data_IF_925579767551
#
_entry.id   IF_925579767551
#
_cell.length_a   1.000
_cell.length_b   1.000
_cell.length_c   1.000
_cell.angle_alpha   90.00
_cell.angle_beta   90.00
_cell.angle_gamma   90.00
#
_symmetry.space_group_name_H-M   'P 1'
#
loop_
_entity.id
_entity.type
_entity.pdbx_description
1 polymer ?
#
# COMPACT_ATOMS: atom_id res chain seq x y z
N UNK A 1 -4.69 -11.14 -6.91
CA UNK A 1 -3.42 -11.17 -7.73
C UNK A 1 -2.23 -10.74 -6.75
N UNK A 2 -1.10 -11.47 -7.12
CA UNK A 2 0.23 -10.93 -6.56
C UNK A 2 1.59 -11.38 -6.87
N UNK A 3 2.55 -11.05 -6.53
CA UNK A 3 3.44 -11.05 -7.43
C UNK A 3 4.65 -12.40 -6.76
N UNK A 4 4.60 -14.02 -7.01
CA UNK A 4 5.00 -14.48 -6.22
C UNK A 4 6.18 -15.61 -7.27
N UNK A 5 7.10 -16.20 -6.12
CA UNK A 5 7.84 -17.40 -6.97
C UNK A 5 7.18 -18.38 -7.76
N UNK A 6 7.55 -19.01 -8.96
CA UNK A 6 7.64 -20.01 -9.37
C UNK A 6 8.41 -20.58 -10.27
N UNK A 7 8.72 -21.63 -10.54
CA UNK A 7 10.07 -22.21 -11.03
C UNK A 7 11.49 -21.82 -11.19
N UNK A 8 11.47 -21.29 -9.77
CA UNK A 8 13.05 -20.48 -9.63
C UNK A 8 13.05 -19.34 -10.36
N UNK A 9 11.92 -18.58 -10.27
CA UNK A 9 11.80 -17.12 -11.14
C UNK A 9 10.58 -16.56 -10.25
N UNK A 10 10.12 -15.26 -10.25
CA UNK A 10 8.88 -14.97 -10.02
C UNK A 10 8.02 -14.04 -11.20
N UNK A 11 6.63 -14.42 -10.56
CA UNK A 11 5.67 -14.95 -11.59
C UNK A 11 4.54 -13.80 -11.51
N UNK A 12 3.88 -13.23 -11.71
CA UNK A 12 2.54 -12.40 -11.85
C UNK A 12 1.40 -13.80 -11.30
N UNK A 13 0.82 -14.07 -10.75
CA UNK A 13 0.09 -15.20 -10.16
C UNK A 13 -1.15 -14.55 -9.49
N UNK A 14 -2.32 -15.92 -9.53
CA UNK A 14 -3.61 -15.72 -8.95
C UNK A 14 -3.45 -16.49 -7.64
N UNK A 15 -4.24 -15.97 -6.72
CA UNK A 15 -5.21 -17.38 -5.90
C UNK A 15 -6.85 -17.63 -6.61
N UNK A 16 -6.87 -19.02 -6.82
CA UNK A 16 -7.89 -19.69 -7.22
C UNK A 16 -8.67 -20.03 -5.91
N UNK A 17 -10.09 -19.57 -6.06
CA UNK A 17 -10.76 -19.48 -4.78
C UNK A 17 -11.58 -21.09 -4.75
N UNK A 18 -11.55 -21.06 -5.70
CA UNK A 18 -12.30 -23.00 -6.07
C UNK A 18 -11.37 -24.06 -5.35
N UNK A 19 -9.91 -23.95 -5.93
CA UNK A 19 -9.01 -24.66 -5.84
C UNK A 19 -8.18 -24.87 -4.66
N UNK A 20 -8.04 -23.79 -4.12
CA UNK A 20 -7.04 -22.94 -2.81
C UNK A 20 -6.21 -22.88 -3.80
N UNK A 21 -5.28 -23.16 -4.71
CA UNK A 21 -4.68 -23.17 -5.36
C UNK A 21 -3.87 -21.81 -6.11
N UNK A 22 -2.37 -21.64 -6.33
CA UNK A 22 -1.91 -20.17 -7.01
C UNK A 22 -1.18 -20.57 -8.36
N UNK A 23 -1.69 -20.03 -9.43
CA UNK A 23 -1.24 -20.43 -10.58
C UNK A 23 -0.96 -18.57 -11.11
N UNK A 24 0.00 -18.96 -12.27
CA UNK A 24 0.69 -17.77 -12.92
C UNK A 24 -0.38 -17.50 -14.43
N UNK A 25 -0.78 -15.64 -13.94
CA UNK A 25 -1.69 -15.54 -15.10
C UNK A 25 -1.36 -15.50 -16.22
N UNK A 26 -1.59 -16.40 -16.99
CA UNK A 26 -1.30 -16.53 -18.43
C UNK A 26 -1.59 -17.39 -18.92
N UNK A 27 -2.55 -16.98 -19.97
CA UNK A 27 -3.60 -17.56 -20.96
C UNK A 27 -2.81 -18.00 -22.22
N UNK A 28 -1.46 -18.28 -22.46
CA UNK A 28 -1.03 -19.30 -23.65
C UNK A 28 -1.15 -20.36 -23.46
N UNK A 29 -1.67 -21.20 -24.55
CA UNK A 29 -2.26 -23.12 -24.05
C UNK A 29 -1.12 -23.70 -24.25
N UNK A 30 0.04 -23.51 -24.72
CA UNK A 30 1.24 -24.15 -24.48
C UNK A 30 2.52 -23.45 -24.05
N UNK A 31 2.26 -22.39 -22.47
CA UNK A 31 2.77 -21.99 -21.73
C UNK A 31 3.64 -22.91 -20.81
N UNK A 32 4.90 -23.08 -20.83
CA UNK A 32 5.36 -23.98 -19.49
C UNK A 32 5.31 -23.29 -18.46
N UNK A 33 4.95 -22.13 -18.01
CA UNK A 33 5.82 -21.13 -17.46
C UNK A 33 6.75 -21.40 -16.41
N UNK A 34 8.11 -21.12 -17.45
CA UNK A 34 9.07 -20.81 -16.90
C UNK A 34 10.07 -20.04 -17.17
N UNK A 35 10.00 -19.32 -18.14
CA UNK A 35 10.85 -18.78 -18.83
C UNK A 35 10.24 -16.73 -19.53
N UNK A 36 10.83 -16.24 -20.15
CA UNK A 36 10.95 -14.91 -19.96
C UNK A 36 9.51 -14.66 -21.09
N UNK A 37 9.04 -15.60 -22.15
CA UNK A 37 8.25 -15.37 -23.31
C UNK A 37 6.48 -15.93 -22.28
N UNK A 38 6.81 -16.48 -20.93
CA UNK A 38 5.34 -16.46 -20.08
C UNK A 38 4.85 -15.03 -19.91
N UNK A 39 3.73 -14.55 -20.30
CA UNK A 39 3.03 -13.25 -20.29
C UNK A 39 3.08 -13.16 -18.95
N UNK A 40 3.07 -13.86 -18.15
CA UNK A 40 2.86 -14.14 -16.64
C UNK A 40 4.69 -13.80 -15.87
N UNK A 41 5.65 -13.67 -16.43
CA UNK A 41 6.82 -13.21 -15.96
C UNK A 41 6.66 -11.86 -15.50
N UNK A 42 7.72 -12.15 -14.73
CA UNK A 42 7.99 -10.72 -14.21
C UNK A 42 9.65 -10.20 -13.60
N UNK A 43 10.56 -11.74 -13.45
CA UNK A 43 11.82 -11.77 -13.11
C UNK A 43 12.50 -12.94 -12.70
N UNK A 44 13.63 -13.20 -12.76
CA UNK A 44 14.05 -13.83 -11.83
C UNK A 44 15.02 -13.44 -10.72
N UNK A 45 15.40 -14.35 -9.49
CA UNK A 45 16.45 -14.41 -8.77
C UNK A 45 17.76 -14.97 -8.76
N UNK A 46 18.95 -13.77 -8.82
CA UNK A 46 20.46 -14.64 -9.50
C UNK A 46 20.84 -14.93 -8.02
N UNK A 47 21.34 -15.60 -7.76
CA UNK A 47 21.90 -16.85 -7.29
C UNK A 47 22.95 -16.41 -6.44
N UNK A 48 24.13 -15.88 -7.49
CA UNK A 48 25.40 -15.77 -6.58
C UNK A 48 25.74 -14.48 -5.55
N UNK A 49 24.84 -13.35 -5.45
CA UNK A 49 24.74 -12.21 -4.31
C UNK A 49 23.84 -11.61 -3.69
N UNK A 50 22.70 -12.80 -3.74
CA UNK A 50 21.47 -12.58 -3.20
C UNK A 50 20.76 -11.51 -4.11
N UNK A 51 21.39 -11.06 -5.32
CA UNK A 51 20.70 -10.29 -6.49
C UNK A 51 19.61 -10.52 -6.89
N UNK A 52 18.45 -10.04 -6.99
CA UNK A 52 17.00 -10.48 -7.45
C UNK A 52 17.18 -9.21 -8.65
N UNK A 53 17.51 -9.77 -9.83
CA UNK A 53 16.89 -8.99 -11.21
C UNK A 53 14.95 -9.28 -11.37
N UNK A 54 14.37 -7.81 -11.19
CA UNK A 54 13.32 -8.12 -11.19
C UNK A 54 12.96 -7.53 -12.67
N UNK A 55 12.48 -7.42 -13.56
CA UNK A 55 11.51 -6.28 -14.26
C UNK A 55 10.85 -5.41 -14.49
N UNK A 56 10.17 -5.62 -12.97
CA UNK A 56 8.88 -4.95 -12.11
C UNK A 56 9.47 -4.55 -10.74
N UNK A 57 9.44 -3.29 -10.31
CA UNK A 57 9.61 -3.17 -9.05
C UNK A 57 8.66 -3.85 -8.22
N UNK A 58 9.30 -3.85 -7.02
CA UNK A 58 8.52 -4.39 -5.71
C UNK A 58 7.22 -3.68 -5.32
N UNK A 59 6.77 -3.13 -6.49
CA UNK A 59 5.44 -2.60 -5.96
C UNK A 59 4.40 -3.12 -5.83
N UNK A 60 3.21 -2.84 -5.43
CA UNK A 60 1.91 -3.07 -5.36
C UNK A 60 1.25 -3.98 -6.91
N UNK A 61 1.13 -4.44 -6.72
CA UNK A 61 0.09 -5.41 -7.73
C UNK A 61 -1.21 -4.63 -7.70
N UNK A 62 -1.45 -3.95 -8.90
CA UNK A 62 -3.01 -3.07 -8.51
C UNK A 62 -4.03 -4.11 -9.52
N UNK A 63 -5.24 -4.08 -8.72
CA UNK A 63 -6.46 -4.52 -9.99
C UNK A 63 -7.01 -3.50 -10.44
N UNK A 64 -7.97 -3.33 -11.61
CA UNK A 64 -8.15 -2.42 -11.78
C UNK A 64 -9.35 -2.37 -13.11
N UNK A 65 -10.51 -2.33 -13.22
CA UNK A 65 -11.27 -2.39 -14.47
C UNK A 65 -10.83 -4.36 -14.84
N UNK A 66 -10.77 -4.88 -14.17
CA UNK A 66 -10.99 -6.76 -14.64
C UNK A 66 -9.25 -6.25 -15.50
N UNK A 67 -8.62 -5.67 -15.27
CA UNK A 67 -6.95 -5.81 -16.01
C UNK A 67 -5.83 -5.64 -14.50
N UNK A 68 -4.59 -6.17 -14.31
CA UNK A 68 -4.13 -6.07 -13.76
C UNK A 68 -3.07 -4.81 -14.22
N UNK A 69 -2.04 -4.34 -13.24
CA UNK A 69 -1.59 -3.39 -13.17
C UNK A 69 -0.19 -3.75 -12.59
N UNK A 70 1.30 -3.42 -13.21
CA UNK A 70 2.52 -3.12 -12.43
C UNK A 70 3.01 -1.77 -13.22
N UNK A 71 4.22 -1.95 -12.61
CA UNK A 71 5.59 -0.78 -13.10
C UNK A 71 5.91 -1.12 -13.02
N UNK A 72 7.03 -1.35 -14.07
CA UNK A 72 8.39 -2.08 -14.89
C UNK A 72 9.49 -0.88 -14.58
N UNK A 73 10.78 -1.71 -14.45
CA UNK A 73 12.01 -0.83 -14.11
C UNK A 73 12.66 0.15 -14.76
N UNK A 74 11.56 0.33 -16.43
CA UNK A 74 11.91 1.37 -17.05
C UNK A 74 10.80 2.22 -16.74
N UNK A 75 9.99 2.30 -16.04
CA UNK A 75 8.45 3.40 -15.55
C UNK A 75 7.32 2.88 -16.74
N UNK A 76 7.55 2.24 -17.29
CA UNK A 76 6.26 1.65 -17.77
C UNK A 76 5.18 1.19 -17.39
N UNK A 77 3.89 1.82 -17.04
CA UNK A 77 2.77 0.94 -16.70
C UNK A 77 2.92 0.00 -17.46
N UNK A 78 2.39 -1.01 -17.21
CA UNK A 78 2.36 -2.67 -17.90
C UNK A 78 0.82 -2.77 -17.54
N UNK A 79 -0.09 -3.22 -18.36
CA UNK A 79 -1.45 -3.83 -18.02
C UNK A 79 -1.31 -5.57 -18.84
N UNK A 80 -2.04 -6.04 -17.57
CA UNK A 80 -2.51 -7.48 -17.96
C UNK A 80 -3.84 -7.81 -18.08
N UNK A 81 -4.22 -8.24 -19.26
CA UNK A 81 -5.53 -9.35 -18.92
C UNK A 81 -5.52 -9.90 -17.45
N UNK A 82 -7.16 -10.48 -17.33
CA UNK A 82 -6.94 -11.06 -15.74
C UNK A 82 -6.86 -12.49 -16.58
N UNK A 83 -7.12 -13.07 -17.62
CA UNK A 83 -7.37 -14.41 -18.56
C UNK A 83 -5.65 -14.48 -18.71
N UNK A 84 -4.72 -13.72 -18.49
CA UNK A 84 -3.54 -13.59 -19.01
C UNK A 84 -3.43 -13.90 -20.90
N UNK A 85 -4.11 -13.61 -21.21
CA UNK A 85 -4.05 -13.83 -23.06
C UNK A 85 -3.34 -12.74 -23.44
N UNK A 86 -3.30 -11.52 -22.59
CA UNK A 86 -2.38 -9.99 -22.88
C UNK A 86 -1.61 -9.30 -22.50
N UNK A 87 -0.67 -8.80 -22.70
CA UNK A 87 0.37 -7.98 -21.57
C UNK A 87 0.80 -7.00 -22.69
N UNK A 88 0.77 -5.40 -22.56
CA UNK A 88 1.05 -4.23 -22.71
C UNK A 88 1.19 -3.36 -22.25
N UNK A 89 2.73 -2.49 -23.00
CA UNK A 89 2.85 -1.38 -22.65
C UNK A 89 2.49 0.02 -22.44
N UNK A 90 1.35 0.36 -21.66
CA UNK A 90 0.62 1.88 -21.71
C UNK A 90 1.56 3.20 -21.93
N UNK A 91 2.17 3.44 -20.89
CA UNK A 91 2.83 4.54 -20.35
C UNK A 91 3.95 4.80 -19.90
N UNK A 92 4.96 5.87 -20.03
CA UNK A 92 6.05 6.04 -19.51
C UNK A 92 5.28 6.61 -18.11
N UNK A 93 4.95 6.57 -17.02
CA UNK A 93 4.82 6.86 -16.02
C UNK A 93 4.89 7.68 -14.53
N UNK A 94 6.69 7.80 -15.17
CA UNK A 94 7.56 8.20 -13.76
C UNK A 94 6.94 9.13 -12.96
N UNK A 95 7.13 9.64 -12.05
CA UNK A 95 7.09 10.85 -11.10
C UNK A 95 8.05 11.06 -10.72
N UNK A 96 8.35 12.52 -10.05
CA UNK A 96 9.99 13.08 -9.77
C UNK A 96 10.65 12.35 -8.94
N UNK A 97 12.36 11.87 -9.06
CA UNK A 97 12.24 11.08 -8.28
C UNK A 97 12.34 9.48 -8.32
N UNK A 98 11.79 9.30 -10.13
CA UNK A 98 11.60 7.80 -10.54
C UNK A 98 11.02 6.88 -9.86
N UNK A 99 11.32 5.28 -10.39
CA UNK A 99 10.31 4.43 -10.21
C UNK A 99 10.28 4.45 -8.79
N UNK A 100 11.26 4.27 -7.69
CA UNK A 100 11.56 4.21 -6.61
C UNK A 100 10.51 4.77 -5.76
N UNK A 101 10.19 6.16 -5.78
CA UNK A 101 8.83 6.85 -5.63
C UNK A 101 7.89 7.13 -6.00
N UNK A 102 7.58 6.46 -7.03
CA UNK A 102 6.02 6.50 -7.99
C UNK A 102 5.50 5.64 -7.25
N UNK A 103 4.34 6.01 -7.33
CA UNK A 103 2.87 5.63 -6.82
C UNK A 103 1.63 5.90 -7.87
N UNK A 104 0.69 4.84 -7.48
CA UNK A 104 -0.44 5.12 -8.32
C UNK A 104 -1.75 4.65 -7.95
N UNK A 105 -2.24 5.61 -8.69
CA UNK A 105 -4.31 5.48 -7.77
C UNK A 105 -4.80 5.74 -9.37
N UNK A 106 -5.60 4.46 -9.59
CA UNK A 106 -6.62 4.11 -10.34
C UNK A 106 -7.84 5.23 -10.05
N UNK A 107 -8.50 5.92 -11.26
CA UNK A 107 -9.87 6.41 -11.46
C UNK A 107 -10.53 6.71 -12.33
N UNK A 108 -11.33 6.08 -13.07
CA UNK A 108 -12.26 5.88 -14.24
C UNK A 108 -11.39 5.74 -15.80
N UNK A 109 -10.65 6.25 -16.08
CA UNK A 109 -10.15 5.81 -18.00
C UNK A 109 -8.35 6.31 -17.73
N UNK A 110 -7.89 6.78 -15.96
CA UNK A 110 -6.75 7.42 -15.93
C UNK A 110 -5.69 7.05 -14.94
N UNK A 111 -4.50 6.46 -14.65
CA UNK A 111 -3.72 6.44 -13.71
C UNK A 111 -3.18 7.46 -13.26
N UNK A 112 -3.46 7.81 -11.66
CA UNK A 112 -3.00 9.25 -11.08
C UNK A 112 -1.20 8.90 -10.66
N UNK A 113 -0.93 9.68 -11.00
CA UNK A 113 0.67 9.46 -10.23
C UNK A 113 1.26 10.29 -9.03
N UNK A 114 2.13 10.12 -8.43
CA UNK A 114 2.58 10.79 -7.57
C UNK A 114 3.78 10.20 -7.26
N UNK A 115 4.83 11.26 -6.73
CA UNK A 115 6.47 10.30 -6.34
C UNK A 115 6.11 10.48 -4.42
N UNK A 116 6.16 9.25 -3.68
CA UNK A 116 5.90 9.07 -2.36
C UNK A 116 7.21 9.59 -1.60
N UNK A 117 8.51 9.90 -2.07
CA UNK A 117 9.24 10.52 -1.21
C UNK A 117 9.16 11.96 -1.38
N UNK A 118 8.72 12.65 -2.21
CA UNK A 118 8.56 14.35 -2.65
C UNK A 118 10.16 14.69 -2.75
N UNK A 119 9.71 16.19 -1.56
CA UNK A 119 10.94 16.77 -1.28
C UNK A 119 11.21 16.59 0.46
N UNK A 120 10.73 15.46 1.11
CA UNK A 120 11.15 15.28 2.41
C UNK A 120 12.15 15.31 2.85
N UNK A 121 12.74 15.88 4.01
CA UNK A 121 13.88 16.63 4.37
C UNK A 121 14.64 17.77 3.25
N UNK A 122 14.19 18.41 2.39
CA UNK A 122 14.61 19.53 1.79
C UNK A 122 14.75 20.34 2.81
N UNK A 123 15.50 21.43 2.84
CA UNK A 123 15.37 23.01 3.27
C UNK A 123 14.57 23.93 2.51
N UNK A 124 15.11 23.55 1.44
CA UNK A 124 14.04 24.44 0.01
C UNK A 124 12.95 24.57 -0.13
N UNK A 125 12.20 25.20 -0.62
CA UNK A 125 10.78 25.19 -0.98
C UNK A 125 10.82 24.57 -2.33
N UNK A 126 9.61 23.09 -2.90
CA UNK A 126 10.09 22.84 -3.96
C UNK A 126 8.03 22.74 -3.94
N UNK A 127 8.05 21.94 -5.09
CA UNK A 127 6.68 21.76 -6.13
C UNK A 127 6.76 20.20 -6.21
N UNK A 128 5.43 19.81 -5.52
CA UNK A 128 4.87 18.28 -5.42
C UNK A 128 3.61 18.44 -6.18
N UNK A 129 3.55 17.35 -7.27
CA UNK A 129 2.55 17.06 -8.46
C UNK A 129 1.93 15.98 -8.20
N UNK A 130 0.74 16.01 -8.68
CA UNK A 130 -0.10 14.49 -9.43
C UNK A 130 -0.26 14.92 -10.53
N UNK A 131 0.44 13.98 -11.11
CA UNK A 131 -0.28 14.13 -13.08
C UNK A 131 -1.31 12.90 -12.93
N UNK A 132 -1.90 12.54 -14.15
CA UNK A 132 -2.76 11.53 -14.93
C UNK A 132 -2.48 11.51 -16.05
N UNK A 133 -2.47 9.80 -16.60
CA UNK A 133 -2.22 9.45 -17.72
C UNK A 133 -3.50 9.39 -18.15
N UNK A 134 -4.01 8.74 -19.11
CA UNK A 134 -4.90 8.45 -19.78
C UNK A 134 -4.22 6.91 -20.28
N UNK A 135 -5.48 5.63 -19.65
CA UNK A 135 -5.43 4.27 -19.64
C UNK A 135 -5.23 3.77 -21.36
N UNK A 136 -5.54 4.52 -22.15
CA UNK A 136 -4.95 4.20 -23.57
C UNK A 136 -3.48 5.00 -23.89
N UNK A 137 -2.30 5.21 -23.17
CA UNK A 137 -1.70 5.99 -23.25
C UNK A 137 -1.48 7.02 -23.75
N UNK A 138 -2.10 8.18 -24.19
CA UNK A 138 -2.50 9.21 -25.05
C UNK A 138 -2.66 10.15 -24.47
N UNK A 139 -3.02 10.37 -23.42
CA UNK A 139 -2.70 11.72 -22.57
C UNK A 139 -2.10 11.73 -21.27
N UNK A 140 -1.46 13.05 -21.16
CA UNK A 140 -0.71 13.08 -19.59
C UNK A 140 -0.75 14.71 -19.42
N UNK A 141 -1.34 14.48 -18.23
CA UNK A 141 -1.73 16.08 -17.60
C UNK A 141 -1.47 16.53 -16.12
N UNK A 142 -1.04 17.68 -15.48
CA UNK A 142 -0.80 17.88 -14.22
C UNK A 142 -1.86 18.23 -13.50
N UNK A 143 -2.59 17.93 -12.35
CA UNK A 143 -3.86 17.75 -12.14
C UNK A 143 -3.84 18.33 -10.66
N UNK A 144 -2.48 18.78 -9.99
CA UNK A 144 -2.13 18.81 -8.75
C UNK A 144 -1.24 19.64 -8.87
N UNK A 145 -0.92 20.73 -8.30
CA UNK A 145 0.63 20.98 -7.63
C UNK A 145 0.53 21.72 -6.41
N UNK A 146 1.28 21.21 -5.47
CA UNK A 146 1.76 22.20 -3.80
C UNK A 146 3.02 22.07 -3.99
N UNK A 147 3.02 23.63 -3.43
CA UNK A 147 4.30 23.89 -3.05
C UNK A 147 4.59 24.40 -1.56
N UNK A 148 5.88 23.52 -1.03
CA UNK A 148 6.08 23.57 -0.12
C UNK A 148 7.19 23.07 0.52
N UNK A 149 8.17 23.39 1.44
CA UNK A 149 9.36 23.03 2.34
C UNK A 149 9.49 21.66 2.60
N UNK A 150 10.26 21.12 2.42
CA UNK A 150 9.93 19.63 2.80
C UNK A 150 8.80 18.83 2.74
N UNK A 151 8.33 18.86 1.54
CA UNK A 151 6.72 18.66 0.98
C UNK A 151 6.90 17.29 0.99
N UNK A 152 5.86 16.48 1.23
CA UNK A 152 5.67 15.35 -0.39
C UNK A 152 3.89 15.48 -0.02
N UNK A 153 3.40 14.59 -1.26
CA UNK A 153 1.88 13.61 -1.08
C UNK A 153 2.47 12.24 -1.09
N UNK A 154 1.47 12.19 0.55
CA UNK A 154 1.44 10.12 0.79
C UNK A 154 0.17 10.13 0.53
N UNK A 155 -0.15 8.80 0.81
CA UNK A 155 -1.38 8.00 0.90
C UNK A 155 -2.49 8.55 0.16
N UNK A 156 -2.21 8.69 -1.13
CA UNK A 156 -3.25 9.09 -1.74
C UNK A 156 -3.93 7.57 -2.23
N UNK A 157 -5.16 7.78 -2.41
CA UNK A 157 -6.77 6.72 -2.65
C UNK A 157 -7.74 7.00 -3.36
N UNK A 158 -7.94 6.36 -4.34
CA UNK A 158 -9.14 6.71 -5.00
C UNK A 158 -10.79 6.35 -4.50
N UNK A 159 -11.71 7.36 -3.59
CA UNK A 159 -13.23 7.03 -3.44
C UNK A 159 -14.21 7.93 -4.17
N UNK A 160 -14.82 7.40 -4.49
CA UNK A 160 -16.06 8.13 -5.15
C UNK A 160 -15.68 8.86 -6.27
N UNK A 161 -15.88 10.25 -6.46
CA UNK A 161 -15.69 11.23 -7.21
C UNK A 161 -14.48 12.01 -6.69
N UNK A 162 -13.84 11.72 -5.70
CA UNK A 162 -12.67 12.09 -5.27
C UNK A 162 -11.02 11.01 -5.17
N UNK A 163 -10.08 12.38 -5.26
CA UNK A 163 -8.71 11.66 -5.03
C UNK A 163 -8.40 12.32 -3.51
N UNK A 164 -7.96 11.37 -3.08
CA UNK A 164 -8.16 12.02 -1.39
C UNK A 164 -6.37 11.96 -1.08
N UNK A 165 -5.53 12.27 -0.45
CA UNK A 165 -4.38 12.29 0.17
C UNK A 165 -4.19 13.19 1.47
N UNK A 166 -2.94 12.55 1.71
CA UNK A 166 -2.40 13.26 2.90
C UNK A 166 -1.21 14.36 2.57
N UNK A 167 -0.86 15.60 2.72
CA UNK A 167 0.50 16.25 2.81
C UNK A 167 1.04 16.08 3.89
N UNK A 168 2.17 15.12 3.65
CA UNK A 168 3.40 15.02 4.93
C UNK A 168 4.80 16.16 5.01
N UNK A 169 5.34 16.67 5.99
CA UNK A 169 6.29 17.53 5.75
C UNK A 169 7.59 17.10 6.93
N UNK A 170 8.58 17.07 6.25
CA UNK A 170 9.60 16.91 6.95
C UNK A 170 10.82 17.97 6.70
N UNK A 171 11.45 18.35 7.82
CA UNK A 171 12.28 19.13 8.11
C UNK A 171 13.75 18.28 8.54
N UNK A 172 14.96 18.71 8.04
CA UNK A 172 15.95 18.01 9.08
C UNK A 172 16.56 19.34 10.01
N UNK A 173 16.95 18.92 10.96
CA UNK A 173 17.51 19.89 11.82
C UNK A 173 18.71 19.19 12.29
N UNK A 174 20.17 19.98 12.63
CA UNK A 174 21.19 19.87 12.86
C UNK A 174 21.28 19.79 14.74
N UNK A 175 21.48 19.01 15.25
CA UNK A 175 21.80 19.20 16.76
C UNK A 175 23.04 18.90 17.08
N UNK A 176 23.82 20.35 17.14
CA UNK A 176 25.28 20.43 16.84
C UNK A 176 25.54 19.99 18.57
N UNK A 177 25.08 19.88 19.13
CA UNK A 177 25.74 19.25 20.90
C UNK A 177 25.81 17.78 20.79
N UNK A 178 24.80 17.02 19.99
CA UNK A 178 24.52 15.41 19.71
C UNK A 178 25.64 15.23 18.78
N UNK A 179 26.25 16.03 17.95
CA UNK A 179 26.21 15.60 16.21
C UNK A 179 25.36 14.80 15.39
N UNK A 180 24.34 14.49 15.80
CA UNK A 180 23.28 14.46 14.87
C UNK A 180 22.19 15.24 14.10
N UNK A 181 21.75 14.50 12.76
CA UNK A 181 21.10 14.99 11.92
C UNK A 181 19.55 14.44 12.59
N UNK A 182 18.75 15.44 12.86
CA UNK A 182 17.31 14.89 13.49
C UNK A 182 16.38 15.45 12.45
N UNK A 183 15.64 14.10 12.19
CA UNK A 183 14.47 14.72 11.11
C UNK A 183 13.06 14.46 11.97
N UNK A 184 12.67 16.40 11.53
CA UNK A 184 11.49 16.42 12.41
C UNK A 184 9.99 15.80 11.17
N UNK A 185 9.59 14.93 11.46
CA UNK A 185 8.52 14.78 10.32
C UNK A 185 7.13 15.57 10.88
N UNK A 186 6.17 16.29 10.23
CA UNK A 186 4.78 16.51 10.76
C UNK A 186 3.64 16.12 9.81
N UNK A 187 2.94 15.08 10.05
CA UNK A 187 1.99 14.47 9.15
C UNK A 187 1.06 15.68 9.56
N UNK A 188 -0.06 16.11 8.34
CA UNK A 188 -0.78 17.03 7.90
C UNK A 188 -2.14 16.69 7.76
N UNK A 189 -2.94 17.94 7.30
CA UNK A 189 -4.04 17.60 6.96
C UNK A 189 -4.41 16.53 6.16
N UNK A 190 -5.65 15.72 5.94
CA UNK A 190 -6.41 15.53 4.78
C UNK A 190 -6.73 16.36 3.92
N UNK A 191 -6.50 15.77 2.62
CA UNK A 191 -7.05 16.43 1.57
C UNK A 191 -7.59 15.88 0.70
N UNK A 192 -8.46 16.65 -0.52
CA UNK A 192 -9.21 15.79 -1.87
C UNK A 192 -8.87 16.69 -2.87
N UNK A 193 -8.80 16.02 -3.93
CA UNK A 193 -8.95 16.54 -5.11
C UNK A 193 -10.05 16.21 -5.76
N UNK A 194 -11.24 16.75 -6.02
CA UNK A 194 -12.59 16.55 -6.53
C UNK A 194 -12.28 16.89 -8.30
N UNK A 195 -12.63 15.23 -8.79
CA UNK A 195 -12.08 14.80 -10.24
C UNK A 195 -13.48 15.54 -11.03
N UNK A 196 -14.53 16.59 -10.84
CA UNK A 196 -15.14 16.53 -11.73
C UNK A 196 -15.15 18.13 -11.59
N UNK A 197 -14.90 18.99 -10.70
CA UNK A 197 -14.37 19.88 -10.50
C UNK A 197 -13.19 20.77 -11.00
N UNK A 198 -12.15 19.75 -10.87
CA UNK A 198 -10.69 20.19 -10.85
C UNK A 198 -9.98 20.85 -9.74
N UNK A 199 -10.78 20.69 -8.87
CA UNK A 199 -10.24 21.52 -7.27
C UNK A 199 -9.93 20.53 -6.10
N UNK A 200 -9.06 21.53 -5.20
CA UNK A 200 -8.33 20.39 -4.50
C UNK A 200 -8.91 21.62 -2.90
N UNK A 201 -8.99 20.53 -1.60
CA UNK A 201 -9.39 21.29 -0.77
C UNK A 201 -8.97 19.81 0.82
N UNK A 202 -8.45 20.80 1.49
CA UNK A 202 -8.32 20.44 3.02
C UNK A 202 -9.85 19.59 3.84
N UNK A 203 -10.18 18.54 3.31
CA UNK A 203 -10.96 17.98 4.14
C UNK A 203 -11.18 17.71 5.94
N UNK A 204 -10.20 17.11 6.24
CA UNK A 204 -9.71 17.03 7.83
C UNK A 204 -8.60 17.99 8.08
N UNK A 205 -7.92 18.53 9.30
CA UNK A 205 -7.07 19.25 9.93
C UNK A 205 -6.30 18.11 10.93
N UNK A 206 -5.19 17.97 11.13
CA UNK A 206 -4.60 17.14 12.06
C UNK A 206 -3.38 16.44 11.74
N UNK A 207 -2.76 15.88 12.91
CA UNK A 207 -1.68 15.37 12.40
C UNK A 207 -1.92 13.58 12.03
N UNK A 208 -2.70 13.55 11.00
CA UNK A 208 -3.05 12.35 10.42
C UNK A 208 -1.64 11.29 9.81
N UNK A 209 -1.75 10.33 10.33
CA UNK A 209 -0.83 9.43 9.67
C UNK A 209 -1.46 8.12 8.36
N UNK A 210 -2.57 8.12 8.84
CA UNK A 210 -3.13 7.45 7.64
C UNK A 210 -4.84 7.23 7.88
N UNK A 211 -5.38 6.74 6.65
CA UNK A 211 -6.77 6.85 6.43
C UNK A 211 -7.23 6.04 5.69
N UNK A 212 -8.48 5.46 5.81
CA UNK A 212 -9.51 4.54 4.81
C UNK A 212 -10.82 5.27 5.01
N UNK A 213 -11.37 4.56 4.08
CA UNK A 213 -12.79 5.22 3.76
C UNK A 213 -13.71 4.43 3.74
N UNK A 214 -14.90 3.96 3.86
CA UNK A 214 -16.00 3.48 3.68
C UNK A 214 -16.84 4.34 2.54
N UNK A 215 -17.11 3.84 0.94
CA UNK A 215 -17.94 4.65 0.36
C UNK A 215 -18.76 4.86 0.60
N UNK A 216 -19.94 3.47 0.76
CA UNK A 216 -21.09 3.33 1.51
C UNK A 216 -21.77 3.91 2.68
N UNK A 217 -20.86 4.34 3.52
CA UNK A 217 -21.00 5.13 5.10
C UNK A 217 -21.00 6.47 4.72
N UNK A 218 -19.90 6.86 4.16
CA UNK A 218 -18.91 8.11 4.16
C UNK A 218 -18.23 8.09 5.49
N UNK A 219 -18.30 7.57 5.83
CA UNK A 219 -16.88 7.52 7.01
C UNK A 219 -15.61 7.33 6.29
N UNK A 220 -14.89 8.37 7.05
CA UNK A 220 -13.63 8.42 7.06
C UNK A 220 -12.95 7.83 8.54
N UNK A 221 -12.33 6.51 8.07
CA UNK A 221 -11.31 6.32 9.45
C UNK A 221 -10.12 6.47 9.48
N UNK A 222 -9.37 7.14 10.73
CA UNK A 222 -8.11 7.99 10.27
C UNK A 222 -7.39 7.51 11.52
N UNK A 223 -6.20 8.03 11.53
CA UNK A 223 -4.99 7.54 12.77
C UNK A 223 -4.05 9.22 13.26
N UNK A 224 -4.56 9.72 14.22
CA UNK A 224 -3.92 10.91 14.37
C UNK A 224 -2.78 10.23 15.35
N UNK A 225 -1.62 10.73 14.87
CA UNK A 225 0.26 10.50 15.45
C UNK A 225 -0.42 10.80 17.43
N UNK A 226 -0.01 9.76 18.18
CA UNK A 226 0.08 9.82 19.61
C UNK A 226 -1.28 10.06 19.73
N UNK A 227 -2.19 10.13 19.40
CA UNK A 227 -3.85 10.00 19.55
C UNK A 227 -4.14 9.20 19.45
N UNK A 228 -4.65 8.82 18.51
CA UNK A 228 -5.58 7.46 19.03
C UNK A 228 -6.14 7.27 17.04
N UNK A 229 -7.00 6.67 17.09
CA UNK A 229 -8.01 6.18 15.67
C UNK A 229 -9.48 6.68 15.81
N UNK A 230 -9.74 7.72 15.26
CA UNK A 230 -10.93 8.24 15.06
C UNK A 230 -12.07 7.59 13.73
N UNK A 231 -13.18 7.91 13.70
CA UNK A 231 -14.02 8.09 12.74
C UNK A 231 -14.62 9.83 12.67
N UNK A 232 -14.79 9.77 11.04
CA UNK A 232 -15.43 11.21 10.97
C UNK A 232 -16.33 10.90 9.76
N UNK A 233 -17.20 10.93 9.94
CA UNK A 233 -18.55 11.21 8.92
C UNK A 233 -18.62 12.32 7.85
N UNK A 234 -18.27 12.63 6.54
CA UNK A 234 -18.45 13.58 5.73
C UNK A 234 -19.60 14.19 5.67
N UNK A 235 -20.57 13.60 6.01
CA UNK A 235 -22.45 14.47 6.00
C UNK A 235 -22.74 15.20 7.11
N UNK A 236 -22.41 13.86 8.21
CA UNK A 236 -22.58 14.91 9.75
C UNK A 236 -22.20 15.41 10.13
N UNK A 237 -20.65 15.34 9.98
CA UNK A 237 -19.50 16.44 10.53
C UNK A 237 -19.28 15.88 11.86
N UNK A 238 -19.76 14.78 12.42
CA UNK A 238 -19.64 14.04 13.48
C UNK A 238 -18.12 13.06 13.46
N UNK A 239 -17.37 13.62 14.48
CA UNK A 239 -16.27 13.13 14.85
C UNK A 239 -16.28 12.27 16.00
N UNK A 240 -16.04 11.09 16.27
CA UNK A 240 -15.98 10.17 17.21
C UNK A 240 -14.49 9.41 17.56
N UNK A 241 -13.50 9.25 18.32
CA UNK A 241 -12.64 8.14 19.23
C UNK A 241 -12.99 6.94 19.08
N UNK A 242 -12.16 6.26 18.35
CA UNK A 242 -12.41 4.73 18.61
C UNK A 242 -11.36 4.04 19.02
N UNK A 243 -10.72 4.42 19.59
CA UNK A 243 -9.45 3.94 20.57
C UNK A 243 -8.57 5.22 20.94
N UNK A 244 -7.78 4.72 22.34
CA UNK A 244 -6.72 5.81 22.23
C UNK A 244 -5.59 5.30 22.21
N UNK A 245 -4.45 6.24 21.56
CA UNK A 245 -3.03 5.47 21.02
C UNK A 245 -2.19 5.42 22.10
N UNK A 246 -1.24 4.54 21.96
CA UNK A 246 -0.44 4.00 23.01
C UNK A 246 1.59 4.37 22.71
N UNK A 247 2.49 3.96 23.25
CA UNK A 247 3.52 4.04 22.48
C UNK A 247 3.68 2.91 21.43
N UNK A 248 3.03 1.83 21.32
CA UNK A 248 3.02 0.81 20.51
C UNK A 248 2.19 1.17 19.63
N UNK A 249 1.22 2.00 19.92
CA UNK A 249 0.34 2.38 18.83
C UNK A 249 0.52 3.69 18.15
N UNK A 250 1.34 4.32 18.59
CA UNK A 250 1.76 5.92 18.35
C UNK A 250 1.60 6.39 16.72
N UNK A 251 1.82 5.35 16.01
CA UNK A 251 1.51 5.02 14.39
C UNK A 251 0.66 4.30 13.74
N UNK A 252 0.06 4.55 13.25
CA UNK A 252 -0.59 3.05 12.40
C UNK A 252 -1.20 3.27 11.04
N UNK A 253 -1.01 2.07 10.09
CA UNK A 253 -1.21 2.06 9.09
C UNK A 253 -2.67 1.56 8.45
N UNK A 254 -3.82 2.31 8.34
CA UNK A 254 -4.96 1.83 8.00
C UNK A 254 -5.97 1.36 6.66
N UNK A 255 -6.33 0.27 6.59
CA UNK A 255 -6.94 -0.16 5.66
C UNK A 255 -8.38 -0.45 6.00
N UNK A 256 -9.19 -0.72 4.89
CA UNK A 256 -10.20 -0.86 5.02
C UNK A 256 -10.68 -2.45 3.78
N UNK A 257 -11.52 -3.23 4.03
CA UNK A 257 -12.04 -4.39 3.17
C UNK A 257 -13.02 -4.32 3.02
N UNK A 258 -14.00 -3.81 3.22
CA UNK A 258 -15.62 -3.31 2.54
C UNK A 258 -16.67 -3.95 3.96
N UNK A 259 -15.64 -4.42 5.01
CA UNK A 259 -16.32 -5.11 6.25
C UNK A 259 -15.78 -4.44 7.87
N UNK A 260 -14.40 -4.59 7.64
CA UNK A 260 -13.31 -4.71 8.26
C UNK A 260 -12.75 -3.11 8.39
N UNK A 261 -12.48 -2.60 9.74
CA UNK A 261 -10.77 -1.88 9.51
C UNK A 261 -9.81 -2.16 10.02
N UNK A 262 -8.72 -1.99 9.85
CA UNK A 262 -7.01 -2.86 10.21
C UNK A 262 -6.80 -1.68 10.17
N UNK A 263 -6.12 -1.65 11.61
CA UNK A 263 -4.99 -0.48 12.38
C UNK A 263 -3.91 -1.63 12.34
N UNK A 264 -2.92 -1.57 11.82
CA UNK A 264 -1.37 -2.16 11.67
C UNK A 264 -0.49 -0.96 12.30
N UNK A 265 0.55 -1.53 13.60
CA UNK A 265 1.84 -0.51 13.80
C UNK A 265 2.96 -1.22 13.54
N UNK A 266 2.76 -1.50 12.04
CA UNK A 266 4.21 -2.27 11.33
C UNK A 266 4.97 -1.47 10.75
N UNK A 267 4.89 0.31 10.76
CA UNK A 267 6.17 1.28 10.50
C UNK A 267 6.50 1.29 11.57
N UNK A 268 5.86 1.82 12.80
CA UNK A 268 6.34 2.54 14.45
C UNK A 268 6.81 1.39 15.03
N UNK A 269 6.87 -0.46 15.05
CA UNK A 269 7.58 -1.28 15.12
C UNK A 269 8.94 -1.33 14.63
N UNK A 270 9.20 -1.14 13.37
CA UNK A 270 10.27 -1.33 12.52
C UNK A 270 10.94 0.43 12.82
N UNK A 271 10.42 1.18 12.72
CA UNK A 271 11.12 2.37 13.23
C UNK A 271 11.74 2.33 14.96
N UNK A 272 10.61 1.92 15.81
CA UNK A 272 11.09 1.26 17.21
C UNK A 272 12.60 0.62 17.07
N UNK A 273 12.57 -0.54 16.35
CA UNK A 273 13.60 -1.58 16.19
C UNK A 273 15.04 -0.75 15.44
N UNK A 274 15.01 -0.04 14.63
CA UNK A 274 16.28 0.48 14.44
C UNK A 274 16.47 1.97 15.78
N UNK A 275 15.89 1.94 16.48
CA UNK A 275 16.29 2.87 17.74
C UNK A 275 16.56 1.73 18.87
N UNK A 276 16.46 0.52 18.49
CA UNK A 276 17.09 -0.37 19.59
C UNK A 276 15.84 -0.74 20.65
N UNK A 277 14.74 -0.30 19.95
CA UNK A 277 13.26 -0.67 20.87
C UNK A 277 12.52 -1.91 20.13
N UNK A 278 11.82 -2.90 20.98
CA UNK A 278 11.14 -3.85 20.11
C UNK A 278 10.01 -3.34 20.82
N UNK A 279 8.85 -3.50 20.06
CA UNK A 279 7.47 -2.84 20.13
C UNK A 279 7.21 -4.74 19.30
N UNK A 280 6.11 -5.23 19.89
CA UNK A 280 5.02 -6.58 18.96
C UNK A 280 4.66 -6.02 18.16
N UNK A 281 4.04 -6.12 16.98
CA UNK A 281 3.78 -5.88 15.76
C UNK A 281 2.12 -6.57 15.94
N UNK A 282 1.41 -5.51 15.62
CA UNK A 282 -0.37 -6.11 16.17
C UNK A 282 -0.87 -5.47 15.09
N UNK A 283 -1.80 -5.86 14.34
CA UNK A 283 -2.91 -5.42 13.63
C UNK A 283 -4.18 -6.02 14.44
N UNK A 284 -5.03 -4.42 14.85
CA UNK A 284 -5.98 -4.47 15.78
C UNK A 284 -7.22 -4.50 14.38
N UNK A 285 -8.27 -5.15 14.43
CA UNK A 285 -9.57 -5.23 13.72
C UNK A 285 -10.44 -5.14 14.00
N UNK A 286 -11.01 -4.03 13.58
CA UNK A 286 -12.26 -3.44 14.07
C UNK A 286 -13.30 -3.46 12.84
N UNK A 287 -14.96 -3.57 13.44
CA UNK A 287 -15.83 -3.24 12.58
C UNK A 287 -16.20 -2.06 12.60
N UNK A 288 -17.04 -1.79 11.50
CA UNK A 288 -17.57 -0.12 10.76
C UNK A 288 -18.49 0.47 12.01
N UNK A 289 -18.63 0.26 13.02
CA UNK A 289 -19.39 0.76 14.60
C UNK A 289 -18.27 0.67 15.70
N UNK A 290 -16.70 0.39 15.12
CA UNK A 290 -16.10 1.17 16.04
C UNK A 290 -16.05 -0.30 16.86
N UNK A 291 -16.38 -1.49 16.83
CA UNK A 291 -16.25 -2.64 17.98
C UNK A 291 -15.23 -3.32 17.58
N UNK A 292 -14.36 -3.74 18.64
CA UNK A 292 -12.85 -4.11 18.63
C UNK A 292 -13.42 -5.38 18.58
N UNK A 293 -12.77 -6.50 16.82
CA UNK A 293 -13.28 -7.66 16.63
C UNK A 293 -12.06 -8.79 16.90
N UNK A 294 -11.21 -8.56 16.69
CA UNK A 294 -9.74 -9.19 16.76
C UNK A 294 -8.24 -8.17 17.15
N UNK A 295 -7.01 -8.73 17.58
CA UNK A 295 -5.90 -8.12 17.49
C UNK A 295 -5.14 -9.86 17.21
N UNK A 296 -4.70 -9.43 16.12
CA UNK A 296 -3.79 -10.57 15.43
C UNK A 296 -2.43 -9.82 15.82
N UNK A 297 -1.90 -10.76 16.21
CA UNK A 297 -0.10 -10.74 16.54
C UNK A 297 0.54 -10.97 15.54
N UNK A 298 1.57 -10.69 14.81
CA UNK A 298 2.23 -10.34 13.78
C UNK A 298 3.78 -10.84 13.72
N UNK A 299 3.95 -12.09 14.05
CA UNK A 299 5.75 -12.55 13.90
C UNK A 299 6.48 -12.22 12.83
N UNK A 300 7.25 -11.50 12.82
CA UNK A 300 8.94 -11.78 11.61
C UNK A 300 8.20 -10.37 10.82
N UNK A 301 8.54 -10.06 9.50
CA UNK A 301 8.51 -8.59 8.91
C UNK A 301 6.80 -9.40 7.64
N UNK A 302 5.91 -8.85 8.23
CA UNK A 302 4.52 -8.82 7.57
C UNK A 302 4.25 -7.93 6.86
N UNK A 303 4.06 -7.83 5.39
CA UNK A 303 4.15 -6.68 4.94
C UNK A 303 3.28 -5.98 4.35
N UNK A 304 1.85 -6.46 4.58
CA UNK A 304 0.51 -6.34 5.07
C UNK A 304 -0.54 -6.48 4.80
N UNK A 305 -1.44 -6.57 4.85
CA UNK A 305 -3.51 -7.22 5.31
C UNK A 305 -3.47 -6.34 4.01
N UNK A 306 -4.47 -7.65 3.75
CA UNK A 306 -5.00 -7.20 2.40
C UNK A 306 -6.59 -8.09 2.28
N UNK A 307 -7.71 -7.96 1.80
CA UNK A 307 -8.64 -8.91 1.46
C UNK A 307 -9.66 -8.80 0.55
N UNK A 308 -10.59 -10.05 0.37
CA UNK A 308 -11.38 -9.40 -0.72
C UNK A 308 -12.87 -9.67 0.36
N UNK A 309 -13.77 -9.86 -0.54
CA UNK A 309 -15.27 -10.14 0.24
C UNK A 309 -15.13 -11.30 1.39
N UNK A 310 -14.57 -12.77 1.50
CA UNK A 310 -14.65 -13.55 1.83
C UNK A 310 -13.45 -13.59 2.83
N UNK A 311 -12.16 -13.13 2.32
CA UNK A 311 -10.61 -13.67 2.56
C UNK A 311 -9.59 -12.56 3.05
N UNK A 312 -9.32 -12.88 4.27
CA UNK A 312 -8.24 -11.66 4.62
C UNK A 312 -6.57 -12.16 3.93
N UNK A 313 -5.83 -11.83 3.70
CA UNK A 313 -4.25 -12.61 3.24
C UNK A 313 -3.26 -11.29 4.26
N UNK A 314 -2.30 -12.00 4.61
CA UNK A 314 -1.17 -11.88 5.05
C UNK A 314 0.04 -12.43 4.41
N UNK A 315 1.50 -11.47 4.20
CA UNK A 315 2.94 -12.51 4.69
C UNK A 315 3.02 -12.88 5.57
N UNK A 316 3.23 -14.28 6.12
CA UNK A 316 3.42 -14.26 7.51
C UNK A 316 4.54 -15.14 7.86
N UNK A 317 5.11 -15.68 8.49
CA UNK A 317 6.14 -16.57 9.31
C UNK A 317 5.63 -17.69 9.35
N UNK A 318 6.18 -18.96 8.90
CA UNK A 318 6.11 -20.36 9.20
C UNK A 318 7.49 -20.65 9.59
N UNK A 319 7.17 -21.32 10.81
CA UNK A 319 8.30 -22.00 11.56
C UNK A 319 8.40 -23.40 10.28
N UNK A 320 9.54 -23.61 9.87
CA UNK A 320 9.87 -24.88 9.12
C UNK A 320 10.72 -25.67 10.53
N UNK A 321 9.62 -27.43 9.93
CA UNK A 321 9.78 -28.37 11.16
C UNK A 321 11.54 -28.60 11.13
N UNK A 322 12.16 -28.47 10.26
CA UNK A 322 13.76 -29.24 9.89
C UNK A 322 14.57 -28.58 9.82
N UNK A 323 14.78 -26.81 10.21
CA UNK A 323 15.65 -26.20 10.39
C UNK A 323 15.68 -25.18 11.40
N UNK A 324 16.67 -24.68 11.98
CA UNK A 324 16.46 -23.08 13.11
C UNK A 324 15.98 -22.22 12.46
N UNK A 325 16.06 -22.15 11.20
CA UNK A 325 15.06 -20.69 10.06
C UNK A 325 13.18 -20.81 10.88
N UNK A 326 12.79 -19.60 10.40
CA UNK A 326 11.49 -19.09 9.53
C UNK A 326 11.56 -18.88 7.52
N UNK A 327 10.09 -19.58 7.68
CA UNK A 327 9.93 -19.02 6.37
C UNK A 327 8.74 -18.00 6.09
N UNK A 328 9.21 -17.19 5.74
CA UNK A 328 8.24 -16.30 4.94
C UNK A 328 6.97 -16.86 3.86
N UNK A 329 5.71 -16.41 3.98
CA UNK A 329 5.13 -17.04 3.03
C UNK A 329 3.53 -16.37 2.96
N UNK A 330 2.84 -16.27 1.28
CA UNK A 330 1.70 -15.26 1.60
C UNK A 330 0.91 -16.77 1.71
N UNK A 331 -0.36 -16.22 3.13
CA UNK A 331 -1.28 -16.87 3.70
C UNK A 331 -2.58 -16.32 4.03
N UNK A 332 -3.53 -17.27 3.91
CA UNK A 332 -5.38 -16.45 4.25
C UNK A 332 -5.32 -17.36 5.15
N UNK A 333 -6.87 -16.43 5.81
CA UNK A 333 -8.06 -16.99 6.81
C UNK A 333 -9.03 -16.21 5.91
N UNK A 334 -9.91 -17.09 6.42
CA UNK A 334 -11.82 -16.62 6.00
C UNK A 334 -11.79 -15.31 7.38
N UNK A 335 -12.79 -14.46 6.71
CA UNK A 335 -13.39 -13.08 7.51
C UNK A 335 -14.39 -14.23 8.62
N UNK A 336 -14.88 -14.72 8.34
CA UNK A 336 -15.52 -15.20 9.40
C UNK A 336 -15.24 -16.00 11.04
N UNK A 337 -13.95 -16.47 10.05
CA UNK A 337 -13.09 -16.55 11.26
C UNK A 337 -11.97 -15.45 12.16
N UNK A 338 -12.01 -14.30 11.60
CA UNK A 338 -11.73 -13.24 11.94
C UNK A 338 -11.49 -13.00 13.80
N UNK A 339 -13.13 -13.13 14.50
CA UNK A 339 -13.56 -12.93 15.69
C UNK A 339 -12.88 -14.40 16.86
N UNK A 340 -11.89 -15.28 15.55
CA UNK A 340 -11.72 -16.61 16.89
C UNK A 340 -9.80 -16.42 16.64
N UNK A 341 -9.20 -17.24 16.89
CA UNK A 341 -7.61 -17.62 16.97
C UNK A 341 -7.87 -17.64 15.40
N UNK A 342 -6.78 -16.50 14.85
CA UNK A 342 -6.57 -16.91 13.26
C UNK A 342 -5.43 -18.22 13.71
N UNK A 343 -6.21 -19.02 12.30
CA UNK A 343 -5.30 -20.05 11.80
C UNK A 343 -4.86 -19.59 10.29
N UNK A 344 -4.12 -19.28 10.13
CA UNK A 344 -3.11 -18.94 8.90
C UNK A 344 -3.12 -20.44 8.45
N UNK A 345 -3.51 -20.11 6.73
CA UNK A 345 -3.30 -21.27 5.69
C UNK A 345 -2.47 -20.73 4.87
N UNK A 346 -1.22 -21.19 4.52
CA UNK A 346 -0.14 -21.18 3.58
C UNK A 346 -0.77 -21.28 2.04
N UNK A 347 -0.64 -20.21 1.23
CA UNK A 347 -0.52 -20.14 0.03
C UNK A 347 0.70 -21.05 -1.08
N UNK A 348 -0.03 -22.25 -1.32
CA UNK A 348 1.40 -23.17 -2.30
C UNK A 348 1.19 -22.84 -3.42
#
# INVERSE_FOLDING_TARGET
YYIGKWNNAFFLLFFDRDTKECYPVCGKADCTHDNMECNAYVGYQYSKNRQTTTYYLDSAVYYYKDNVYLLDTNGYLVRFSTDGSTREKIAVVYAYGGESGTNLVFHDDYVYVYNLLGHLGNEEEAVETIKRYSLDGKKEETVLEYTGTGAAITRAKSYGERLYFLIETATMSKDEKANKVIMNSRYNSLYAYDYKTGTAGKVLEGSITDYCIDEVSGNIYYYEYNDGMYCYNVKSKEKNKIFDGSEETRKMELSFDGKYVYADNRFWSIEAARSYQTYDRKCVVYSTDGKLINTISCKGETFAFFGDEDYMFAEVEFEEKSSSGSKSGLAYIKKDDMGKECKWTELK
#
